data_IF_280622620927
#
_entry.id   IF_280622620927
#
_cell.length_a   1.000
_cell.length_b   1.000
_cell.length_c   1.000
_cell.angle_alpha   90.00
_cell.angle_beta   90.00
_cell.angle_gamma   90.00
#
_symmetry.space_group_name_H-M   'P 1'
#
loop_
_entity.id
_entity.type
_entity.pdbx_description
1 polymer ?
#
# COMPACT_ATOMS: atom_id res chain seq x y z
N UNK A 1 9.06 -2.78 -14.26
CA UNK A 1 8.28 -2.38 -13.00
C UNK A 1 9.57 -2.39 -11.69
N UNK A 2 9.58 -1.61 -10.92
CA UNK A 2 10.55 -1.71 -9.78
C UNK A 2 10.39 -2.81 -9.10
N UNK A 3 11.54 -3.73 -8.27
CA UNK A 3 11.25 -4.69 -7.41
C UNK A 3 10.81 -3.96 -6.15
N UNK A 4 11.06 -2.73 -5.63
CA UNK A 4 10.19 -2.56 -4.53
C UNK A 4 8.57 -2.39 -5.23
N UNK A 5 8.21 -2.18 -6.14
CA UNK A 5 6.80 -2.26 -6.59
C UNK A 5 5.68 -3.69 -6.95
N UNK A 6 7.04 -4.16 -7.21
CA UNK A 6 6.46 -5.69 -7.22
C UNK A 6 6.40 -6.25 -5.94
N UNK A 7 7.48 -5.89 -5.17
CA UNK A 7 6.99 -6.43 -3.16
C UNK A 7 5.79 -5.96 -2.99
N UNK A 8 4.93 -4.91 -3.03
CA UNK A 8 4.07 -4.21 -2.79
C UNK A 8 2.89 -4.59 -4.09
N UNK A 9 2.98 -4.76 -4.61
CA UNK A 9 1.94 -5.75 -5.53
C UNK A 9 1.79 -7.17 -5.47
N UNK A 10 2.94 -7.77 -4.64
CA UNK A 10 2.71 -8.87 -4.33
C UNK A 10 1.93 -9.38 -2.89
N UNK A 11 2.52 -8.43 -2.26
CA UNK A 11 1.93 -7.96 -0.68
C UNK A 11 0.43 -7.62 -0.68
N UNK A 12 -0.27 -6.66 -1.74
CA UNK A 12 -1.42 -6.09 -1.81
C UNK A 12 -2.20 -7.61 -2.65
N UNK A 13 -1.95 -8.24 -3.21
CA UNK A 13 -2.44 -9.46 -4.01
C UNK A 13 -2.92 -10.18 -3.00
N UNK A 14 -2.05 -10.42 -1.81
CA UNK A 14 -1.88 -11.69 -1.13
C UNK A 14 -2.57 -11.33 0.33
N UNK A 15 -1.98 -9.65 1.04
CA UNK A 15 -3.42 -9.37 2.00
C UNK A 15 -4.70 -8.67 1.79
N UNK A 16 -4.31 -8.03 0.63
CA UNK A 16 -5.47 -6.86 0.24
C UNK A 16 -5.26 -5.41 0.78
N UNK A 17 -4.34 -5.04 1.72
CA UNK A 17 -3.75 -4.35 1.83
C UNK A 17 -2.27 -3.91 2.99
N UNK A 18 -2.21 -2.52 2.56
CA UNK A 18 -1.19 -2.23 3.21
C UNK A 18 -0.65 -0.56 3.72
N UNK A 19 -0.06 -0.47 5.27
CA UNK A 19 0.48 0.64 5.51
C UNK A 19 2.01 1.18 5.22
N UNK A 20 1.95 2.99 5.49
CA UNK A 20 3.46 3.17 5.66
C UNK A 20 4.38 2.55 6.12
N UNK A 21 3.87 2.37 7.55
CA UNK A 21 4.39 2.03 8.52
C UNK A 21 5.07 0.37 8.76
N UNK A 22 3.64 -0.25 7.94
CA UNK A 22 4.13 -1.75 7.47
C UNK A 22 5.25 -1.81 6.47
N UNK A 23 4.90 -1.75 5.47
CA UNK A 23 6.01 -1.15 3.97
C UNK A 23 7.33 -0.82 4.46
N UNK A 24 7.71 0.32 5.72
CA UNK A 24 8.76 0.10 5.99
C UNK A 24 9.51 -0.92 7.01
N UNK A 25 8.50 -1.56 7.75
CA UNK A 25 8.92 -2.21 9.19
C UNK A 25 9.46 -3.29 8.41
N UNK A 26 8.84 -4.17 7.99
CA UNK A 26 8.47 -4.88 7.43
C UNK A 26 9.08 -5.36 5.82
N UNK A 27 9.05 -4.48 5.09
CA UNK A 27 9.42 -4.54 3.47
C UNK A 27 10.87 -3.75 3.54
N UNK A 28 11.08 -2.54 3.97
CA UNK A 28 12.23 -1.74 3.91
C UNK A 28 11.78 -1.00 3.02
N UNK A 29 10.37 0.09 2.97
CA UNK A 29 9.79 0.78 1.59
C UNK A 29 9.63 1.72 2.06
N UNK A 30 10.46 2.87 2.11
CA UNK A 30 10.36 4.03 2.49
C UNK A 30 9.25 4.97 1.96
N UNK A 31 9.11 5.35 0.55
CA UNK A 31 8.40 6.22 -0.34
C UNK A 31 6.93 4.86 -0.93
N UNK A 32 6.58 4.71 -0.05
CA UNK A 32 5.03 3.32 -0.08
C UNK A 32 4.74 4.00 -1.20
N UNK A 33 4.23 5.54 -1.30
CA UNK A 33 3.16 6.24 -2.01
C UNK A 33 3.47 6.40 -3.21
N UNK A 34 5.55 6.47 -3.44
CA UNK A 34 5.61 6.49 -5.24
C UNK A 34 5.17 5.08 -5.56
N UNK A 35 5.71 3.91 -5.10
CA UNK A 35 5.30 2.48 -5.79
C UNK A 35 3.70 2.43 -5.60
N UNK A 36 2.76 2.93 -4.75
CA UNK A 36 1.49 2.94 -5.02
C UNK A 36 0.75 3.64 -6.40
N UNK A 37 1.48 4.61 -6.40
CA UNK A 37 1.18 5.63 -7.62
C UNK A 37 2.04 4.75 -8.97
N UNK A 38 2.64 3.84 -8.97
CA UNK A 38 2.99 3.30 -10.07
C UNK A 38 2.13 2.11 -10.01
N UNK A 39 1.53 1.34 -9.20
CA UNK A 39 0.66 0.40 -9.47
C UNK A 39 -0.81 1.09 -10.01
N UNK A 40 -1.06 2.13 -9.86
CA UNK A 40 -2.19 3.00 -10.11
C UNK A 40 -2.10 3.49 -11.74
N UNK A 41 -0.94 3.81 -12.22
CA UNK A 41 -0.25 3.60 -13.24
C UNK A 41 -0.76 2.17 -14.35
N UNK A 42 -0.17 1.21 -13.33
CA UNK A 42 -0.53 -0.10 -14.33
C UNK A 42 -1.98 -0.58 -14.50
N UNK A 43 -2.64 0.33 -13.88
CA UNK A 43 -4.21 -0.17 -14.15
C UNK A 43 -4.98 -0.76 -12.76
N UNK A 44 -3.62 -1.11 -11.56
CA UNK A 44 -4.49 -1.35 -10.64
C UNK A 44 -5.38 -0.82 -9.59
N UNK A 45 -6.46 -0.98 -9.16
CA UNK A 45 -7.25 0.10 -8.42
C UNK A 45 -7.04 -0.34 -6.42
N UNK A 46 -6.60 0.69 -6.02
CA UNK A 46 -5.62 0.93 -5.23
C UNK A 46 -6.46 2.12 -4.11
N UNK A 47 -7.55 1.60 -3.47
CA UNK A 47 -8.11 2.87 -2.73
C UNK A 47 -7.21 3.23 -1.39
N UNK A 48 -6.76 4.94 -1.20
CA UNK A 48 -6.22 5.43 -0.02
C UNK A 48 -7.85 5.26 1.06
N UNK A 49 -7.41 4.66 2.02
CA UNK A 49 -8.64 5.33 3.14
C UNK A 49 -7.76 6.01 4.42
N UNK A 50 -7.78 7.00 5.30
CA UNK A 50 -7.58 7.93 6.29
C UNK A 50 -8.24 6.32 7.25
N UNK A 51 -7.19 6.57 8.14
CA UNK A 51 -7.43 6.05 9.82
C UNK A 51 -6.92 6.55 10.79
N UNK A 52 -8.05 6.19 11.66
CA UNK A 52 -6.99 6.86 13.16
C UNK A 52 -6.30 5.59 13.96
N UNK A 53 -4.86 5.61 14.57
CA UNK A 53 -4.70 4.60 15.79
C UNK A 53 -5.00 4.68 17.03
N UNK A 54 -5.18 3.85 17.74
CA UNK A 54 -5.55 4.32 19.15
C UNK A 54 -5.26 5.02 19.75
N UNK A 55 -3.87 5.62 19.78
CA UNK A 55 -3.22 7.07 19.82
C UNK A 55 -3.71 8.50 19.70
N UNK A 56 -4.67 7.78 18.43
CA UNK A 56 -5.63 9.54 17.96
C UNK A 56 -4.40 9.72 17.10
N UNK A 57 -3.20 9.17 16.23
CA UNK A 57 -2.54 9.95 15.08
C UNK A 57 -3.04 9.16 14.01
N UNK A 58 -3.52 10.18 12.78
CA UNK A 58 -4.03 9.60 11.44
C UNK A 58 -3.14 8.83 11.07
N UNK A 59 -3.24 7.94 10.05
CA UNK A 59 -2.39 7.45 9.33
C UNK A 59 -3.00 6.97 7.23
N UNK A 60 -2.38 6.80 6.81
CA UNK A 60 -2.95 6.16 5.67
C UNK A 60 -3.68 4.60 4.99
N UNK A 61 -3.99 3.74 4.98
CA UNK A 61 -4.30 2.28 4.49
C UNK A 61 -4.31 2.35 2.54
N UNK A 62 -3.71 1.56 2.40
CA UNK A 62 -3.86 1.00 0.66
C UNK A 62 -4.58 0.07 0.74
N UNK A 63 -5.66 -0.29 0.35
CA UNK A 63 -6.33 -1.60 -0.13
C UNK A 63 -6.68 -1.57 -1.34
N UNK A 64 -6.25 -3.15 -1.73
CA UNK A 64 -6.56 -2.94 -2.95
C UNK A 64 -8.00 -3.51 -3.10
N UNK A 65 -9.09 -3.12 -3.97
CA UNK A 65 -10.14 -3.25 -4.53
C UNK A 65 -9.89 -4.77 -5.42
N UNK A 66 -10.61 -5.71 -5.33
CA UNK A 66 -10.96 -6.40 -6.56
C UNK A 66 -12.53 -6.28 -6.75
N UNK A 67 -12.64 -5.76 -7.60
CA UNK A 67 -13.93 -5.79 -8.38
C UNK A 67 -14.39 -7.07 -8.41
N UNK A 68 -15.53 -7.41 -7.56
CA UNK A 68 -16.12 -8.80 -7.78
C UNK A 68 -16.80 -8.94 -9.43
#
# INVERSE_FOLDING_TARGET
MKPQTSKVRAHLMKTGTITPIHAFKFMGIYRLASRICELRQSGMMIVTRQKKSTRGKMYCKYTHERGE
#
